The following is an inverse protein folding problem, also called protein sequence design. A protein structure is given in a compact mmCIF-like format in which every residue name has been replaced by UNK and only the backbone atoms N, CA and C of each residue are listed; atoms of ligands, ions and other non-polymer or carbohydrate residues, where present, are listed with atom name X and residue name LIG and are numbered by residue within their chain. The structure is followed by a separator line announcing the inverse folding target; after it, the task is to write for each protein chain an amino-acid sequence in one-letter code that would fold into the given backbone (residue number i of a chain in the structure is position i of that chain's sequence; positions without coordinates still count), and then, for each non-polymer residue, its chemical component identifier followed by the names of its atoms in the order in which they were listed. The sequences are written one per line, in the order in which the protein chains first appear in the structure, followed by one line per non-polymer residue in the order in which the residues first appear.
data_IF_040790259995
#
_entry.id   IF_040790259995
#
_cell.length_a   1.000
_cell.length_b   1.000
_cell.length_c   1.000
_cell.angle_alpha   90.00
_cell.angle_beta   90.00
_cell.angle_gamma   90.00
#
_symmetry.space_group_name_H-M   'P 1'
#
loop_
_entity.id
_entity.type
_entity.pdbx_description
1 polymer ?
#
# COMPACT_ATOMS: atom_id res chain seq x y z
N UNK A 1 24.10 -1.51 5.01
CA UNK A 1 23.39 -2.93 5.63
C UNK A 1 23.16 -2.61 6.95
N UNK A 2 21.94 -1.98 7.52
CA UNK A 2 21.60 -1.75 8.79
C UNK A 2 20.68 -2.86 8.91
N UNK A 3 21.37 -3.28 10.24
CA UNK A 3 21.14 -5.00 11.04
C UNK A 3 19.71 -4.57 11.11
N UNK A 4 18.66 -5.62 10.43
CA UNK A 4 17.66 -5.40 10.44
C UNK A 4 17.41 -5.40 12.00
N UNK A 5 16.96 -4.29 12.57
CA UNK A 5 16.27 -4.62 14.24
C UNK A 5 14.89 -5.19 14.22
N UNK A 6 14.39 -6.43 14.89
CA UNK A 6 13.75 -7.03 15.02
C UNK A 6 12.65 -6.25 16.02
N UNK A 7 11.74 -5.44 15.66
CA UNK A 7 11.34 -4.62 16.25
C UNK A 7 10.40 -5.23 17.48
N UNK A 8 9.86 -6.68 17.28
CA UNK A 8 9.09 -7.67 18.16
C UNK A 8 9.60 -8.32 19.21
N UNK A 9 11.28 -7.70 19.21
CA UNK A 9 11.99 -9.03 20.09
C UNK A 9 12.77 -7.76 20.68
N UNK A 10 12.43 -6.34 20.67
CA UNK A 10 13.43 -5.32 21.32
C UNK A 10 12.10 -4.92 22.44
N UNK A 11 12.22 -3.81 23.08
CA UNK A 11 11.84 -2.98 24.23
C UNK A 11 11.65 -1.77 23.05
N UNK A 12 10.33 -0.79 23.30
CA UNK A 12 9.81 0.12 22.92
C UNK A 12 11.17 1.21 23.22
N UNK A 13 11.65 1.57 23.66
CA UNK A 13 13.16 1.85 24.48
C UNK A 13 14.23 1.87 23.67
N UNK A 14 14.08 0.37 23.29
CA UNK A 14 15.63 0.01 22.20
C UNK A 14 15.23 0.42 21.12
N UNK A 15 13.79 0.29 20.17
CA UNK A 15 13.49 0.51 18.87
C UNK A 15 13.77 2.43 18.71
N UNK A 16 13.15 3.29 19.66
CA UNK A 16 12.79 4.72 19.41
C UNK A 16 14.69 4.91 19.35
N UNK A 17 15.18 4.42 20.43
CA UNK A 17 17.12 4.25 20.06
C UNK A 17 17.33 4.24 19.12
N UNK A 18 17.02 2.88 18.57
CA UNK A 18 17.67 2.57 17.02
C UNK A 18 17.24 3.81 15.69
N UNK A 19 16.05 4.05 16.32
CA UNK A 19 15.60 5.89 15.12
C UNK A 19 16.20 6.44 15.40
N UNK A 20 16.26 6.50 16.95
CA UNK A 20 17.49 8.03 17.10
C UNK A 20 15.73 9.71 17.83
N UNK A 21 15.27 8.69 18.14
CA UNK A 21 13.99 9.40 18.78
C UNK A 21 13.81 9.21 20.47
N UNK A 22 13.01 10.32 20.82
CA UNK A 22 12.44 10.88 21.68
C UNK A 22 10.92 10.31 21.52
N UNK A 23 10.32 9.28 22.18
CA UNK A 23 8.71 9.12 22.23
C UNK A 23 7.40 9.89 22.34
N UNK A 24 8.18 10.92 23.76
CA UNK A 24 7.89 12.16 24.23
C UNK A 24 7.64 13.44 23.16
N UNK A 25 8.66 13.37 22.51
CA UNK A 25 8.61 14.29 21.68
C UNK A 25 7.93 14.22 20.06
N UNK A 26 8.15 13.23 19.74
CA UNK A 26 8.46 12.71 18.29
C UNK A 26 9.16 13.43 17.69
N UNK A 27 9.30 13.71 16.53
CA UNK A 27 9.84 13.91 15.27
C UNK A 27 10.10 15.40 14.78
N UNK A 28 11.65 16.10 14.52
CA UNK A 28 11.13 17.68 13.95
C UNK A 28 10.88 16.95 12.63
N UNK A 29 10.93 18.29 12.02
CA UNK A 29 10.62 18.62 10.65
C UNK A 29 11.97 18.43 9.57
N UNK A 30 12.99 18.52 10.45
CA UNK A 30 14.32 18.47 10.07
C UNK A 30 14.28 16.71 9.85
N UNK A 31 14.29 16.35 10.70
CA UNK A 31 14.14 15.00 10.14
C UNK A 31 13.45 14.45 9.77
N UNK A 32 11.88 14.49 9.54
CA UNK A 32 10.88 14.28 8.59
C UNK A 32 11.43 14.24 6.70
N UNK A 33 11.71 15.48 7.07
CA UNK A 33 12.28 15.56 5.52
C UNK A 33 13.71 14.55 5.31
N UNK A 34 14.83 14.27 5.89
CA UNK A 34 15.39 13.53 5.67
C UNK A 34 15.25 12.17 5.31
N UNK A 35 14.36 11.78 6.99
CA UNK A 35 14.00 10.45 6.60
C UNK A 35 13.09 10.23 4.95
N UNK A 36 12.40 10.63 5.05
CA UNK A 36 11.64 11.04 3.79
C UNK A 36 12.51 10.91 2.16
N UNK A 37 13.47 11.61 2.24
CA UNK A 37 14.14 11.89 1.26
C UNK A 37 15.41 10.31 1.05
N UNK A 38 15.03 9.94 2.37
CA UNK A 38 16.59 8.78 2.34
C UNK A 38 15.47 7.11 1.93
N UNK A 39 13.97 7.03 2.58
CA UNK A 39 13.51 6.23 2.63
C UNK A 39 12.13 5.96 1.92
N UNK A 40 12.13 7.24 1.56
CA UNK A 40 10.41 7.44 0.78
C UNK A 40 9.17 7.46 1.57
N UNK A 41 8.25 7.90 1.43
CA UNK A 41 7.11 7.60 1.80
C UNK A 41 6.15 6.54 2.45
N UNK A 42 5.16 6.64 2.95
CA UNK A 42 4.40 5.42 3.21
C UNK A 42 3.20 5.07 2.09
N UNK A 43 4.37 4.75 0.78
CA UNK A 43 3.03 4.31 -0.35
C UNK A 43 3.82 3.28 -1.13
N UNK A 44 2.14 2.74 -1.48
CA UNK A 44 3.17 1.01 -1.76
C UNK A 44 3.66 1.56 -3.15
N UNK A 45 4.63 0.77 -4.22
CA UNK A 45 4.70 1.32 -5.40
C UNK A 45 3.34 0.82 -6.26
N UNK A 46 2.64 2.14 -6.57
CA UNK A 46 1.67 1.96 -7.91
C UNK A 46 2.19 1.59 -8.94
N UNK A 47 1.61 0.48 -9.54
CA UNK A 47 1.56 0.09 -11.09
C UNK A 47 2.14 1.24 -11.90
N UNK A 48 2.78 1.64 -12.85
CA UNK A 48 2.73 2.84 -13.47
C UNK A 48 1.97 2.59 -14.17
N UNK A 49 1.21 3.96 -14.21
CA UNK A 49 0.28 3.93 -15.22
C UNK A 49 -0.01 2.92 -16.40
N UNK A 50 -0.50 2.84 -16.94
CA UNK A 50 -0.68 1.82 -18.06
C UNK A 50 -0.62 3.34 -19.26
N UNK A 51 0.98 2.97 -20.18
CA UNK A 51 0.99 3.93 -21.00
C UNK A 51 -0.22 3.64 -21.69
N UNK A 52 -1.27 4.60 -22.41
CA UNK A 52 -2.13 4.82 -23.28
C UNK A 52 -1.69 3.77 -24.69
N UNK A 53 -0.74 4.26 -25.61
CA UNK A 53 -0.02 3.87 -26.21
C UNK A 53 0.03 1.94 -26.40
N UNK A 54 0.69 1.80 -24.80
CA UNK A 54 1.04 0.28 -24.63
C UNK A 54 -1.11 -0.10 -24.54
N UNK A 55 -1.02 0.60 -23.95
CA UNK A 55 -2.73 -0.22 -23.78
C UNK A 55 -3.31 -0.68 -24.99
N UNK A 56 -3.10 0.48 -25.96
CA UNK A 56 -3.63 0.30 -27.13
C UNK A 56 -3.16 -0.93 -28.24
N UNK A 57 -1.69 -0.70 -27.79
CA UNK A 57 -0.79 -1.79 -28.69
C UNK A 57 -1.34 -3.49 -27.75
N UNK A 58 -1.14 -3.48 -26.95
CA UNK A 58 -1.73 -4.98 -26.04
C UNK A 58 -2.91 -5.15 -27.27
N UNK A 59 -3.90 -4.40 -27.21
CA UNK A 59 -5.11 -5.20 -28.22
C UNK A 59 -4.69 -5.76 -29.37
N UNK A 60 -3.45 -5.56 -29.91
CA UNK A 60 -3.58 -6.05 -31.20
C UNK A 60 -2.74 -7.22 -30.99
N UNK A 61 -1.99 -7.68 -29.51
CA UNK A 61 -1.55 -8.90 -29.53
C UNK A 61 -2.51 -10.24 -28.85
N UNK A 62 -3.42 -9.44 -29.27
CA UNK A 62 -4.26 -10.95 -28.97
C UNK A 62 -4.89 -11.73 -30.10
N UNK A 63 -4.98 -13.37 -29.63
CA UNK A 63 -4.63 -14.53 -30.94
C UNK A 63 -5.44 -14.32 -31.90
N UNK A 64 -6.70 -14.09 -31.18
CA UNK A 64 -7.90 -13.80 -32.08
C UNK A 64 -8.07 -12.41 -33.28
N UNK A 65 -7.02 -11.61 -32.59
CA UNK A 65 -6.67 -10.36 -33.66
C UNK A 65 -5.59 -10.93 -34.64
N UNK A 66 -4.33 -11.45 -34.19
CA UNK A 66 -3.76 -12.29 -35.42
C UNK A 66 -4.21 -13.02 -36.43
N UNK A 67 -5.69 -14.19 -35.44
CA UNK A 67 -6.11 -14.61 -36.87
C UNK A 67 -7.10 -13.84 -37.86
N UNK A 68 -7.65 -12.39 -37.16
CA UNK A 68 -8.19 -11.52 -38.18
C UNK A 68 -7.28 -10.97 -39.16
N UNK A 69 -5.96 -10.70 -38.37
CA UNK A 69 -5.12 -10.27 -39.35
C UNK A 69 -4.94 -11.15 -40.39
N UNK A 70 -4.51 -12.14 -40.49
CA UNK A 70 -4.94 -13.55 -41.65
C UNK A 70 -5.71 -13.36 -42.52
N UNK A 71 -6.65 -13.43 -42.01
CA UNK A 71 -7.87 -13.43 -42.64
C UNK A 71 -7.83 -12.16 -42.97
N UNK A 72 -7.57 -11.12 -43.02
CA UNK A 72 -7.99 -9.50 -43.97
C UNK A 72 -6.54 -9.44 -45.11
N UNK A 73 -5.01 -10.39 -44.52
CA UNK A 73 -4.32 -10.45 -45.38
C UNK A 73 -4.67 -11.36 -46.62
N UNK A 74 -5.50 -12.40 -46.45
CA UNK A 74 -5.80 -13.33 -47.35
C UNK A 74 -6.99 -13.27 -48.50
N UNK A 75 -7.87 -12.20 -47.55
CA UNK A 75 -8.89 -11.52 -48.41
C UNK A 75 -8.44 -10.26 -49.25
N UNK A 76 -7.38 -9.58 -49.08
CA UNK A 76 -6.76 -8.70 -49.69
C UNK A 76 -5.79 -9.64 -50.85
N UNK A 77 -5.00 -11.17 -51.01
CA UNK A 77 -4.36 -11.44 -51.39
C UNK A 77 -5.34 -12.16 -52.84
N UNK A 78 -6.78 -12.37 -52.50
CA UNK A 78 -7.54 -12.37 -53.68
C UNK A 78 -8.40 -11.32 -54.35
N UNK A 79 -7.70 -9.99 -53.62
CA UNK A 79 -8.63 -8.59 -54.40
C UNK A 79 -9.70 -8.94 -54.26
N UNK A 80 -10.47 -9.37 -52.81
CA UNK A 80 -11.51 -8.98 -51.89
C UNK A 80 -11.67 -8.05 -51.14
N UNK A 81 -11.79 -6.14 -51.88
CA UNK A 81 -11.36 -5.29 -51.13
C UNK A 81 -12.81 -5.31 -50.25
N UNK A 82 -14.00 -5.64 -50.54
CA UNK A 82 -15.07 -5.51 -49.56
C UNK A 82 -14.73 -6.26 -48.11
N UNK A 83 -14.60 -7.44 -48.25
CA UNK A 83 -13.82 -8.19 -46.66
C UNK A 83 -12.98 -7.72 -46.07
N UNK A 84 -12.04 -7.29 -46.78
CA UNK A 84 -10.95 -6.39 -46.29
C UNK A 84 -11.20 -5.35 -45.28
N UNK A 85 -11.97 -4.36 -46.24
CA UNK A 85 -12.76 -3.10 -44.96
C UNK A 85 -13.46 -3.54 -43.69
N UNK A 86 -14.38 -4.50 -44.47
CA UNK A 86 -14.98 -4.80 -43.44
C UNK A 86 -14.38 -5.57 -41.83
N UNK A 87 -13.28 -6.38 -42.16
CA UNK A 87 -12.54 -6.60 -40.74
C UNK A 87 -11.58 -5.73 -40.45
N UNK A 88 -10.93 -5.17 -41.02
CA UNK A 88 -10.33 -3.57 -40.79
C UNK A 88 -11.50 -2.76 -39.85
N UNK A 89 -13.00 -2.65 -40.07
CA UNK A 89 -13.48 -1.83 -39.19
C UNK A 89 -13.74 -2.56 -37.83
N UNK A 90 -14.19 -4.17 -38.03
CA UNK A 90 -15.00 -4.27 -37.03
C UNK A 90 -13.39 -4.44 -35.96
N UNK A 91 -11.97 -4.93 -36.22
CA UNK A 91 -11.12 -4.41 -35.99
C UNK A 91 -10.72 -3.34 -35.07
N UNK A 92 -10.74 -2.16 -35.71
CA UNK A 92 -10.61 -0.80 -34.94
C UNK A 92 -11.77 -0.33 -33.81
N UNK A 93 -13.02 -0.94 -34.38
CA UNK A 93 -13.98 -0.41 -33.65
C UNK A 93 -13.82 -1.27 -32.13
N UNK A 94 -13.08 -2.44 -32.18
CA UNK A 94 -13.11 -3.72 -31.26
C UNK A 94 -11.56 -3.03 -30.14
N UNK A 95 -10.88 -2.42 -30.88
CA UNK A 95 -9.53 -1.31 -30.11
C UNK A 95 -9.98 -1.03 -29.63
N UNK A 96 -10.97 0.37 -30.13
CA UNK A 96 -11.65 1.48 -29.69
C UNK A 96 -12.31 1.52 -28.39
N UNK A 97 -13.29 0.19 -28.57
CA UNK A 97 -13.94 -0.14 -27.12
C UNK A 97 -13.13 -0.91 -26.45
N UNK A 98 -11.96 -1.68 -26.67
CA UNK A 98 -11.32 -2.17 -25.64
C UNK A 98 -10.24 -1.25 -24.79
N UNK A 99 -9.55 0.09 -25.58
CA UNK A 99 -8.94 0.99 -24.84
C UNK A 99 -10.08 2.24 -24.45
N UNK A 100 -10.90 2.45 -24.07
CA UNK A 100 -12.02 3.30 -23.79
C UNK A 100 -12.40 2.55 -22.48
N UNK A 101 -12.44 1.08 -22.43
CA UNK A 101 -12.93 0.30 -21.20
C UNK A 101 -11.65 0.34 -20.20
N UNK A 102 -10.80 -0.32 -20.74
CA UNK A 102 -9.16 -0.64 -20.17
C UNK A 102 -9.14 1.51 -19.69
N UNK A 103 -9.01 2.25 -20.25
CA UNK A 103 -9.05 3.39 -19.76
C UNK A 103 -9.81 3.88 -18.37
N UNK A 104 -10.99 3.79 -18.67
CA UNK A 104 -12.43 3.55 -17.54
C UNK A 104 -12.20 2.93 -16.53
N UNK A 105 -11.27 1.91 -16.50
CA UNK A 105 -11.01 0.68 -15.21
C UNK A 105 -10.34 1.14 -14.46
N UNK A 106 -8.97 1.79 -15.53
CA UNK A 106 -7.78 2.24 -14.68
C UNK A 106 -8.11 3.64 -13.92
N UNK A 107 -8.70 4.62 -14.34
CA UNK A 107 -9.11 5.69 -13.70
C UNK A 107 -9.67 5.19 -12.53
N UNK A 108 -10.93 4.41 -12.96
CA UNK A 108 -11.77 4.37 -11.53
C UNK A 108 -11.00 3.83 -10.36
N UNK A 109 -9.77 2.84 -10.68
CA UNK A 109 -8.98 2.40 -9.83
C UNK A 109 -8.37 3.70 -8.71
N UNK A 110 -7.61 4.52 -9.41
CA UNK A 110 -6.85 6.06 -9.23
C UNK A 110 -7.67 6.55 -8.36
N UNK A 111 -9.54 6.95 -8.60
CA UNK A 111 -10.23 7.55 -7.47
C UNK A 111 -10.47 7.09 -6.37
N UNK A 112 -10.67 5.31 -6.78
CA UNK A 112 -11.07 4.46 -5.25
C UNK A 112 -9.70 4.99 -4.59
N UNK A 113 -8.77 5.01 -4.74
CA UNK A 113 -7.13 4.97 -4.20
C UNK A 113 -6.78 6.34 -3.82
N UNK A 114 -7.75 7.59 -4.50
CA UNK A 114 -7.44 9.12 -3.62
C UNK A 114 -8.57 9.05 -2.72
N UNK A 115 -9.73 8.42 -2.93
CA UNK A 115 -10.61 8.40 -1.55
C UNK A 115 -10.14 7.35 -0.59
N UNK A 116 -9.71 6.35 -0.63
CA UNK A 116 -8.75 5.70 0.59
C UNK A 116 -7.36 6.45 1.51
N UNK A 117 -7.28 8.08 1.04
CA UNK A 117 -6.50 8.69 1.58
C UNK A 117 -6.79 8.60 3.11
N UNK A 118 -5.97 7.89 3.84
CA UNK A 118 -6.55 7.53 5.58
C UNK A 118 -5.71 8.65 6.28
N UNK A 119 -6.15 9.65 7.08
CA UNK A 119 -5.76 10.14 7.94
C UNK A 119 -5.03 9.22 9.03
N UNK A 120 -3.97 9.62 9.66
CA UNK A 120 -3.45 9.18 11.12
C UNK A 120 -3.15 10.01 12.02
N UNK A 121 -3.06 10.21 13.24
CA UNK A 121 -3.00 11.19 14.28
C UNK A 121 -1.46 10.73 14.56
N UNK A 122 -0.49 11.91 14.55
CA UNK A 122 0.87 11.75 15.02
C UNK A 122 1.63 12.37 16.14
N UNK A 123 2.62 11.92 16.57
CA UNK A 123 3.00 13.10 17.70
C UNK A 123 4.30 13.33 16.77
N UNK A 124 4.55 14.94 16.89
CA UNK A 124 5.46 15.72 16.18
C UNK A 124 6.14 16.83 16.84
N UNK A 125 7.36 16.86 16.95
CA UNK A 125 7.74 18.12 17.82
C UNK A 125 6.70 18.75 19.23
N UNK A 126 6.46 17.50 19.75
CA UNK A 126 5.49 17.47 21.40
C UNK A 126 4.19 17.84 20.98
N UNK A 127 3.76 18.12 19.44
CA UNK A 127 2.57 18.04 19.02
C UNK A 127 1.64 17.22 18.34
N UNK A 128 0.56 17.02 18.76
CA UNK A 128 -0.70 16.34 17.87
C UNK A 128 -0.66 16.40 16.62
N UNK A 129 -1.18 15.81 15.86
CA UNK A 129 -1.07 16.20 14.62
C UNK A 129 -1.86 15.56 13.30
N UNK A 130 -2.58 15.86 13.16
CA UNK A 130 -3.67 14.53 12.13
C UNK A 130 -2.51 14.77 10.11
N UNK A 131 -2.18 13.63 10.13
CA UNK A 131 -1.57 13.83 8.86
C UNK A 131 -1.85 12.70 8.13
N UNK A 132 -1.87 12.95 6.40
CA UNK A 132 -2.28 11.60 5.26
C UNK A 132 -0.98 10.64 5.50
N UNK A 133 -1.84 9.54 5.26
CA UNK A 133 -0.59 8.19 5.97
C UNK A 133 0.18 8.03 4.99
N UNK A 134 0.00 8.47 3.80
CA UNK A 134 1.65 8.61 3.13
C UNK A 134 2.52 9.67 3.43
N UNK A 135 2.11 10.55 4.32
CA UNK A 135 3.22 11.57 5.05
C UNK A 135 3.89 10.89 6.24
N UNK A 136 3.63 9.88 6.56
CA UNK A 136 4.25 9.10 7.36
C UNK A 136 5.52 8.18 7.01
N UNK A 137 6.53 8.53 8.15
CA UNK A 137 7.77 8.08 8.18
C UNK A 137 8.27 6.85 9.12
N UNK A 138 9.36 6.53 9.18
CA UNK A 138 9.79 5.35 10.09
C UNK A 138 10.86 6.13 11.26
N UNK A 139 9.91 5.86 12.62
CA UNK A 139 10.13 6.88 13.52
C UNK A 139 9.05 7.09 13.73
N UNK A 140 7.94 7.69 13.59
CA UNK A 140 6.69 8.54 13.51
C UNK A 140 6.31 7.80 14.75
N UNK A 141 5.71 8.80 15.61
CA UNK A 141 5.02 7.74 17.15
C UNK A 141 3.52 8.41 16.51
N UNK A 142 2.66 7.06 16.17
CA UNK A 142 1.77 7.00 15.92
C UNK A 142 0.73 6.82 17.29
N UNK A 143 -0.71 7.72 17.16
CA UNK A 143 -1.43 7.93 18.50
C UNK A 143 -2.37 6.91 17.90
N UNK A 144 -2.93 5.98 18.86
CA UNK A 144 -3.97 4.63 18.07
C UNK A 144 -5.31 5.23 19.07
N UNK A 145 -6.61 4.66 18.31
CA UNK A 145 -7.83 4.76 19.35
C UNK A 145 -8.05 3.46 18.58
N UNK A 146 -9.38 3.41 19.21
CA UNK A 146 -10.61 2.23 18.77
C UNK A 146 -11.32 2.71 17.27
N UNK A 147 -11.19 1.99 16.38
CA UNK A 147 -12.00 2.29 15.05
C UNK A 147 -10.48 2.39 14.23
N UNK A 148 -9.11 2.83 14.46
CA UNK A 148 -8.26 3.68 13.81
C UNK A 148 -8.17 2.12 12.99
N UNK A 149 -7.32 1.85 11.58
CA UNK A 149 -7.19 1.18 10.91
C UNK A 149 -5.26 1.39 10.69
N UNK A 150 -4.49 0.68 10.88
CA UNK A 150 -3.39 0.46 10.76
C UNK A 150 -2.67 1.16 9.56
N UNK A 151 -2.21 2.16 9.77
CA UNK A 151 -1.31 2.17 7.90
C UNK A 151 0.05 2.02 8.10
N UNK A 152 0.72 1.76 8.50
CA UNK A 152 1.74 1.08 8.47
C UNK A 152 2.54 0.38 9.48
N UNK A 153 3.79 -0.77 9.68
CA UNK A 153 3.80 -1.52 10.64
C UNK A 153 4.56 -0.68 11.63
N UNK A 154 4.19 -1.14 12.86
CA UNK A 154 4.25 -0.69 14.21
C UNK A 154 4.80 -1.24 15.16
N UNK A 155 5.89 -0.87 16.20
CA UNK A 155 5.60 -1.28 17.48
C UNK A 155 5.50 -0.15 18.34
N UNK A 156 4.45 -1.47 19.10
CA UNK A 156 3.85 -0.49 20.51
C UNK A 156 4.41 0.23 21.60
N UNK A 157 4.26 1.35 21.68
CA UNK A 157 4.90 1.68 23.26
C UNK A 157 4.38 1.58 23.91
N UNK A 158 3.29 1.85 24.63
CA UNK A 158 1.80 1.88 25.31
C UNK A 158 0.79 1.18 24.98
N UNK A 159 -0.01 0.98 25.58
CA UNK A 159 -1.14 0.18 25.12
C UNK A 159 -2.24 0.33 26.57
N UNK A 160 -3.38 0.64 26.37
CA UNK A 160 -4.73 0.52 26.90
C UNK A 160 -5.88 -0.77 26.75
N UNK A 161 -5.98 -1.65 27.17
CA UNK A 161 -6.56 -2.60 26.78
C UNK A 161 -6.88 -2.36 24.82
N UNK A 162 -6.12 -2.84 24.80
CA UNK A 162 -5.71 -2.49 23.27
C UNK A 162 -5.87 -3.96 22.25
N UNK A 163 -7.08 -4.02 21.17
CA UNK A 163 -6.93 -4.95 20.25
C UNK A 163 -6.87 -4.77 18.97
N UNK A 164 -6.83 -5.88 18.25
CA UNK A 164 -6.85 -5.45 16.86
C UNK A 164 -7.36 -6.85 15.95
N UNK A 165 -8.16 -6.63 15.30
CA UNK A 165 -8.56 -7.69 13.79
C UNK A 165 -7.46 -7.70 13.05
N UNK A 166 -6.99 -8.88 12.96
CA UNK A 166 -5.89 -9.13 12.02
C UNK A 166 -6.66 -9.92 10.81
N UNK A 167 -7.54 -10.22 10.68
CA UNK A 167 -7.90 -11.04 9.68
C UNK A 167 -7.81 -10.68 8.18
N UNK A 168 -7.03 -9.33 8.14
CA UNK A 168 -6.56 -9.24 6.75
C UNK A 168 -4.89 -10.14 7.02
N UNK A 169 -4.52 -10.11 7.52
CA UNK A 169 -3.25 -10.96 7.59
C UNK A 169 -3.44 -12.55 7.89
N UNK A 170 -4.04 -12.77 9.09
CA UNK A 170 -4.13 -14.55 9.26
C UNK A 170 -5.77 -15.15 8.88
N UNK A 171 -6.35 -14.07 8.40
CA UNK A 171 -7.77 -14.83 7.53
C UNK A 171 -8.82 -15.36 9.15
N UNK A 172 -8.14 -14.77 10.37
CA UNK A 172 -9.03 -14.63 12.02
C UNK A 172 -9.40 -13.78 12.26
N UNK A 173 -11.12 -13.82 12.55
CA UNK A 173 -11.68 -12.42 12.96
C UNK A 173 -11.82 -12.06 14.44
N UNK A 174 -11.13 -13.15 15.18
CA UNK A 174 -11.08 -13.34 16.67
C UNK A 174 -10.13 -11.99 16.72
N UNK A 175 -11.00 -10.94 17.60
CA UNK A 175 -9.77 -9.95 18.07
C UNK A 175 -8.55 -10.35 19.32
N UNK A 176 -7.50 -10.07 18.57
CA UNK A 176 -6.08 -10.20 19.33
C UNK A 176 -5.69 -9.25 19.93
N UNK A 177 -5.23 -9.54 21.39
CA UNK A 177 -5.29 -8.43 22.66
C UNK A 177 -3.59 -8.05 22.09
N UNK A 178 -3.43 -6.76 22.49
CA UNK A 178 -1.80 -6.00 22.09
C UNK A 178 -1.38 -5.53 23.25
N UNK A 179 -0.13 -5.68 23.69
CA UNK A 179 0.78 -5.08 24.44
C UNK A 179 2.13 -4.61 24.35
N UNK A 180 2.61 -3.71 25.25
CA UNK A 180 3.93 -3.48 24.82
C UNK A 180 5.05 -4.08 25.11
N UNK A 181 4.59 -5.64 25.86
CA UNK A 181 5.75 -6.07 26.25
C UNK A 181 6.70 -7.19 24.93
N UNK A 182 8.10 -6.93 25.10
CA UNK A 182 8.57 -7.96 23.92
C UNK A 182 8.52 -8.95 24.06
N UNK A 183 8.74 -9.43 22.38
CA UNK A 183 8.32 -11.14 22.55
C UNK A 183 9.59 -11.91 21.86
N UNK A 184 9.82 -13.79 22.15
CA UNK A 184 10.73 -14.07 21.63
C UNK A 184 11.61 -13.71 19.95
N UNK A 185 12.81 -13.24 19.33
CA UNK A 185 12.73 -13.43 17.79
C UNK A 185 12.10 -14.25 17.19
N UNK A 186 12.15 -15.46 17.11
CA UNK A 186 11.45 -16.59 16.45
C UNK A 186 10.40 -16.67 16.55
N UNK A 187 9.65 -15.55 17.33
CA UNK A 187 7.83 -15.62 17.20
C UNK A 187 7.40 -15.50 15.81
N UNK A 188 6.09 -16.89 15.59
CA UNK A 188 5.33 -16.22 14.21
C UNK A 188 4.50 -14.71 14.24
N UNK A 189 4.34 -14.65 13.32
CA UNK A 189 4.06 -13.28 12.94
C UNK A 189 2.64 -12.81 13.70
N UNK A 190 1.95 -14.05 13.53
CA UNK A 190 0.13 -13.92 14.16
C UNK A 190 0.96 -13.73 16.10
N UNK A 191 1.96 -14.13 16.59
CA UNK A 191 1.96 -14.25 17.97
C UNK A 191 3.01 -12.95 18.43
N UNK A 192 3.13 -12.00 17.79
CA UNK A 192 3.90 -10.81 17.50
C UNK A 192 2.75 -9.58 18.02
N UNK A 193 2.16 -9.89 19.39
CA UNK A 193 1.01 -9.24 20.18
C UNK A 193 1.89 -7.44 20.49
N UNK A 194 2.96 -7.69 20.26
CA UNK A 194 3.26 -6.19 20.59
C UNK A 194 3.90 -5.42 19.14
N UNK A 195 3.43 -5.99 17.94
CA UNK A 195 3.31 -5.29 16.78
C UNK A 195 2.10 -5.04 16.38
N UNK A 196 1.74 -3.82 15.86
CA UNK A 196 0.63 -3.44 14.76
C UNK A 196 0.74 -3.48 13.28
N UNK A 197 0.13 -3.78 12.72
CA UNK A 197 0.21 -4.49 11.26
C UNK A 197 -0.65 -3.77 10.17
N UNK A 198 0.04 -3.16 9.29
CA UNK A 198 -0.92 -2.34 8.06
C UNK A 198 -2.00 -3.04 7.68
N UNK A 199 -3.09 -2.35 7.84
CA UNK A 199 -4.42 -2.75 7.12
C UNK A 199 -5.34 -3.37 7.88
N UNK A 200 -4.52 -4.32 9.23
CA UNK A 200 -5.48 -4.33 10.97
C UNK A 200 -6.22 -3.28 10.91
N UNK A 201 -7.15 -3.64 11.32
CA UNK A 201 -8.25 -2.43 12.25
C UNK A 201 -8.03 -2.49 13.87
N UNK A 202 -8.25 -1.80 14.85
CA UNK A 202 -8.13 -1.77 16.04
C UNK A 202 -9.85 -1.84 16.69
N UNK A 203 -10.24 -2.44 17.51
CA UNK A 203 -11.54 -3.01 17.85
C UNK A 203 -12.05 -2.15 18.86
N UNK A 204 -10.70 -2.16 19.84
CA UNK A 204 -10.84 -1.45 21.15
C UNK A 204 -9.08 -1.23 21.86
N UNK A 205 -9.55 -0.57 22.59
CA UNK A 205 -8.66 0.46 23.74
C UNK A 205 -7.60 1.57 22.68
N UNK A 206 -6.87 1.95 23.65
CA UNK A 206 -5.97 2.91 22.85
C UNK A 206 -4.38 3.18 23.19
N UNK A 207 -3.79 3.35 22.55
CA UNK A 207 -2.27 3.19 22.73
C UNK A 207 -1.04 4.14 21.70
N UNK A 208 0.07 4.16 21.86
CA UNK A 208 1.23 4.80 21.41
C UNK A 208 1.77 3.55 20.71
N UNK A 209 2.29 4.34 19.48
CA UNK A 209 3.30 2.93 18.71
C UNK A 209 4.28 3.92 17.45
N UNK A 210 5.49 3.29 17.78
CA UNK A 210 6.43 3.78 16.54
C UNK A 210 6.37 3.10 15.33
N UNK A 211 6.62 3.91 14.39
CA UNK A 211 6.73 3.27 13.18
C UNK A 211 7.42 2.69 12.32
N UNK A 212 7.87 1.37 11.89
CA UNK A 212 8.93 0.99 11.91
C UNK A 212 9.29 0.45 10.56
N UNK A 213 7.97 0.02 9.72
CA UNK A 213 8.08 -0.20 8.15
C UNK A 213 7.03 0.88 7.71
N UNK A 214 7.27 0.84 6.30
CA UNK A 214 6.42 2.06 5.38
C UNK A 214 6.42 1.32 3.79
N UNK A 215 5.85 1.85 3.44
CA UNK A 215 5.27 1.40 2.13
C UNK A 215 6.03 -0.16 1.55
N UNK A 216 6.90 -0.22 1.39
CA UNK A 216 7.33 -1.55 0.33
C UNK A 216 8.36 -2.08 1.53
N UNK A 217 8.60 -1.89 2.60
CA UNK A 217 9.04 -2.65 3.66
C UNK A 217 8.49 -3.54 4.77
#
# INVERSE_FOLDING_TARGET
MATSCIPHSRTAAEVAKAHGIDPARGLSAEEIVDRRNRHGGNILKAHPPANPLWVLLKQFMSPVVYLLLGAAGFALLIGQTTEFIAILAVLVINAGIGFITELRAVRSMEALRQLATRSVVVRRESRIETIPAEQLVRGDIVIIDAGDVIAADMRIISSANLASDESALTGESLPVAKDAELVAPDTLLADRTCMLFKGCAITRGTGEAIVTGTGMD
#
